data_IF_379113469779
#
_entry.id   IF_379113469779
#
_cell.length_a   1.000
_cell.length_b   1.000
_cell.length_c   1.000
_cell.angle_alpha   90.00
_cell.angle_beta   90.00
_cell.angle_gamma   90.00
#
_symmetry.space_group_name_H-M   'P 1'
#
loop_
_entity.id
_entity.type
_entity.pdbx_description
1 polymer ?
#
# COMPACT_ATOMS: atom_id res chain seq x y z
N UNK A 1 -3.52 -7.95 -0.63
CA UNK A 1 -2.58 -8.33 0.11
C UNK A 1 -3.23 -7.21 1.49
N UNK A 2 -3.47 -5.98 1.19
CA UNK A 2 -3.55 -4.69 2.68
C UNK A 2 -4.59 -5.26 3.18
N UNK A 3 -6.27 -5.09 2.48
CA UNK A 3 -7.11 -6.00 3.33
C UNK A 3 -7.06 -7.34 4.25
N UNK A 4 -6.10 -8.03 3.58
CA UNK A 4 -5.92 -9.88 4.44
C UNK A 4 -5.25 -8.70 5.81
N UNK A 5 -4.17 -7.99 5.46
CA UNK A 5 -3.25 -7.54 6.78
C UNK A 5 -4.48 -6.58 7.91
N UNK A 6 -5.29 -5.75 7.10
CA UNK A 6 -6.39 -5.18 7.60
C UNK A 6 -7.09 -6.25 9.00
N UNK A 7 -7.44 -7.26 7.94
CA UNK A 7 -8.46 -8.02 8.53
C UNK A 7 -7.75 -8.75 9.80
N UNK A 8 -6.64 -8.70 9.58
CA UNK A 8 -6.17 -9.55 10.95
C UNK A 8 -5.48 -9.03 12.09
N UNK A 9 -5.84 -7.82 12.03
CA UNK A 9 -5.38 -6.47 13.08
C UNK A 9 -6.39 -6.81 13.76
N UNK A 10 -7.87 -6.87 13.83
CA UNK A 10 -8.82 -6.75 14.82
C UNK A 10 -10.01 -8.06 13.91
N UNK A 11 -11.11 -8.20 15.44
CA UNK A 11 -11.72 -8.99 14.91
C UNK A 11 -13.03 -8.51 14.23
N UNK A 12 -13.41 -6.90 14.88
CA UNK A 12 -13.98 -6.12 14.59
C UNK A 12 -14.17 -5.77 12.80
N UNK A 13 -14.85 -6.25 12.07
CA UNK A 13 -14.82 -5.80 10.59
C UNK A 13 -14.81 -4.63 10.30
N UNK A 14 -15.92 -3.61 11.12
CA UNK A 14 -15.82 -1.83 10.30
C UNK A 14 -14.90 -1.67 11.08
N UNK A 15 -13.79 -1.93 12.03
CA UNK A 15 -12.29 -1.27 11.93
C UNK A 15 -11.52 -1.85 10.67
N UNK A 16 -11.76 -3.10 10.40
CA UNK A 16 -10.76 -3.80 9.45
C UNK A 16 -10.82 -3.00 8.45
N UNK A 17 -12.14 -2.95 8.01
CA UNK A 17 -12.44 -1.76 6.97
C UNK A 17 -12.47 -0.83 6.81
N UNK A 18 -12.09 0.02 7.68
CA UNK A 18 -11.53 1.31 8.24
C UNK A 18 -9.91 1.73 7.79
N UNK A 19 -9.45 0.37 8.56
CA UNK A 19 -7.99 0.21 8.31
C UNK A 19 -7.53 0.21 6.99
N UNK A 20 -7.95 -0.74 6.64
CA UNK A 20 -7.76 -1.16 5.18
C UNK A 20 -7.74 0.10 4.38
N UNK A 21 -8.85 0.84 4.44
CA UNK A 21 -8.93 2.01 3.28
C UNK A 21 -7.79 3.08 3.93
N UNK A 22 -8.07 3.27 4.86
CA UNK A 22 -6.85 4.35 5.39
C UNK A 22 -5.27 4.30 5.01
N UNK A 23 -4.77 2.77 5.12
CA UNK A 23 -4.23 2.19 4.36
C UNK A 23 -4.23 2.64 3.04
N UNK A 24 -4.78 2.24 2.00
CA UNK A 24 -4.85 2.51 0.64
C UNK A 24 -5.00 3.83 0.24
N UNK A 25 -5.76 4.67 1.31
CA UNK A 25 -5.46 6.50 1.42
C UNK A 25 -4.53 6.95 1.44
N UNK A 26 -3.54 6.35 2.03
CA UNK A 26 -2.07 7.29 2.21
C UNK A 26 -1.35 7.12 1.18
N UNK A 27 -1.19 6.01 0.73
CA UNK A 27 -0.48 5.21 -0.60
C UNK A 27 -1.21 6.09 -1.96
N UNK A 28 -2.51 6.58 -1.90
CA UNK A 28 -3.28 7.42 -3.01
C UNK A 28 -2.85 8.82 -2.81
N UNK A 29 -2.71 9.29 -1.47
CA UNK A 29 -2.49 10.66 -0.95
C UNK A 29 -1.14 11.36 -1.27
N UNK A 30 -0.30 9.88 -1.53
CA UNK A 30 1.18 10.55 -1.93
C UNK A 30 1.38 11.42 -3.09
N UNK A 31 0.46 11.13 -4.64
CA UNK A 31 0.40 11.82 -5.17
C UNK A 31 0.06 13.43 -5.12
N UNK A 32 -0.54 13.48 -4.25
CA UNK A 32 -1.48 14.72 -4.11
C UNK A 32 -0.51 15.82 -3.52
N UNK A 33 0.80 15.12 -2.36
CA UNK A 33 1.62 15.73 -1.60
C UNK A 33 2.45 16.52 -2.39
N UNK A 34 2.34 15.76 -3.79
CA UNK A 34 3.81 16.19 -4.41
C UNK A 34 4.57 17.64 -4.65
N UNK A 35 3.61 18.34 -4.42
CA UNK A 35 3.55 20.13 -5.14
C UNK A 35 3.89 20.31 -3.47
N UNK A 36 4.31 20.40 -2.03
CA UNK A 36 4.58 20.42 -1.10
C UNK A 36 5.60 19.88 -0.15
N UNK A 37 6.08 18.73 -1.12
CA UNK A 37 7.53 18.10 -0.77
C UNK A 37 8.52 18.80 -1.46
N UNK A 38 9.67 18.56 -0.90
CA UNK A 38 11.04 19.19 -1.20
C UNK A 38 11.22 18.71 -2.68
N UNK A 39 11.60 18.97 -3.70
CA UNK A 39 11.77 18.78 -4.72
C UNK A 39 13.00 17.48 -5.14
N UNK A 40 13.75 17.33 -4.38
CA UNK A 40 14.99 15.89 -3.88
C UNK A 40 14.05 14.87 -3.32
N UNK A 41 13.07 14.96 -2.66
CA UNK A 41 12.22 13.65 -2.25
C UNK A 41 10.87 13.50 -3.41
N UNK A 42 10.68 14.41 -4.02
CA UNK A 42 9.48 14.03 -5.19
C UNK A 42 9.34 13.18 -5.76
N UNK A 43 10.81 12.35 -6.26
CA UNK A 43 10.49 11.33 -7.42
C UNK A 43 10.37 9.99 -6.19
N UNK A 44 11.32 9.85 -5.16
CA UNK A 44 10.96 9.10 -4.18
C UNK A 44 9.06 9.05 -3.35
N UNK A 45 8.70 9.96 -3.17
CA UNK A 45 7.01 10.37 -2.69
C UNK A 45 6.17 9.51 -4.13
N UNK A 46 6.63 9.97 -5.06
CA UNK A 46 5.81 9.68 -6.20
C UNK A 46 5.97 8.31 -6.41
N UNK A 47 6.71 8.09 -6.29
CA UNK A 47 6.99 5.92 -6.57
C UNK A 47 6.21 5.50 -5.47
N UNK A 48 6.06 5.94 -4.55
CA UNK A 48 5.45 5.45 -2.90
C UNK A 48 3.52 5.75 -3.72
N UNK A 49 3.43 6.23 -4.35
CA UNK A 49 1.83 6.78 -4.74
C UNK A 49 1.54 5.42 -5.71
N UNK A 50 0.08 4.83 -5.43
CA UNK A 50 -0.69 3.55 -5.73
C UNK A 50 -1.35 4.47 -7.12
N UNK A 51 -1.80 5.95 -7.20
CA UNK A 51 -1.80 6.24 -7.87
C UNK A 51 -1.37 6.53 -8.94
N UNK A 52 -0.05 7.09 -9.54
CA UNK A 52 0.78 7.19 -10.23
C UNK A 52 1.01 6.12 -11.09
N UNK A 53 1.13 4.71 -9.74
CA UNK A 53 1.24 3.30 -10.94
C UNK A 53 0.14 2.46 -11.88
N UNK A 54 -0.80 3.15 -10.97
CA UNK A 54 -2.33 2.76 -11.41
C UNK A 54 -2.36 3.41 -12.56
N UNK A 55 -2.51 5.20 -12.69
CA UNK A 55 -2.81 5.59 -13.93
C UNK A 55 -2.01 5.39 -15.07
N UNK A 56 -0.86 4.65 -14.91
CA UNK A 56 0.42 4.35 -15.96
C UNK A 56 -0.42 3.54 -17.01
N UNK A 57 -0.54 2.33 -15.97
CA UNK A 57 -1.23 0.82 -16.30
C UNK A 57 -2.61 1.17 -16.83
N UNK A 58 -3.25 2.00 -16.60
CA UNK A 58 -4.89 2.50 -17.11
C UNK A 58 -4.59 3.20 -18.32
N UNK A 59 -3.43 3.76 -18.59
CA UNK A 59 -2.88 4.35 -19.88
C UNK A 59 -2.46 2.98 -21.10
N UNK A 60 -2.29 2.04 -20.73
CA UNK A 60 -1.60 1.01 -21.62
C UNK A 60 -0.10 0.66 -21.61
N UNK A 61 0.18 1.57 -20.16
CA UNK A 61 1.67 1.73 -19.80
C UNK A 61 2.18 0.88 -18.82
N UNK A 62 2.67 -0.37 -19.09
CA UNK A 62 3.00 -1.32 -18.77
C UNK A 62 4.57 -1.56 -18.44
N UNK A 63 4.82 -0.84 -17.53
CA UNK A 63 6.96 -0.72 -17.13
C UNK A 63 6.75 -1.66 -15.95
N UNK A 64 8.30 -2.35 -15.79
CA UNK A 64 8.87 -3.09 -14.61
C UNK A 64 8.87 -2.68 -13.26
N UNK A 65 8.85 -0.75 -13.42
CA UNK A 65 8.54 -0.35 -12.29
C UNK A 65 7.14 -0.05 -11.72
N UNK A 66 6.65 -0.68 -12.24
CA UNK A 66 5.05 -0.35 -11.99
C UNK A 66 4.54 -2.51 -11.07
N UNK A 67 5.42 -3.28 -11.96
CA UNK A 67 5.09 -4.99 -11.43
C UNK A 67 6.08 -4.73 -10.38
N UNK A 68 7.14 -3.99 -10.01
CA UNK A 68 8.18 -3.83 -8.95
C UNK A 68 7.27 -3.42 -8.04
N UNK A 69 6.72 -2.09 -8.20
CA UNK A 69 5.94 -1.87 -6.91
C UNK A 69 4.43 -2.41 -6.46
N UNK A 70 3.62 -2.91 -6.90
CA UNK A 70 2.37 -3.56 -6.85
C UNK A 70 2.94 -5.07 -6.19
N UNK A 71 4.25 -5.96 -6.60
CA UNK A 71 4.48 -7.28 -6.26
C UNK A 71 5.53 -6.50 -4.57
N UNK A 72 6.20 -5.75 -4.75
CA UNK A 72 6.47 -5.73 -3.33
C UNK A 72 5.32 -5.20 -2.18
N UNK A 73 4.24 -4.12 -2.36
CA UNK A 73 3.52 -4.04 -1.85
C UNK A 73 2.48 -5.37 -1.83
N UNK A 74 2.26 -6.39 -2.37
CA UNK A 74 1.83 -7.21 -1.77
C UNK A 74 2.59 -8.55 -1.25
N UNK A 75 3.55 -8.57 -1.39
CA UNK A 75 4.69 -9.40 -0.65
C UNK A 75 4.84 -9.00 1.18
N UNK A 76 5.32 -7.42 1.03
CA UNK A 76 5.55 -6.83 1.72
C UNK A 76 3.67 -6.96 3.13
N UNK A 77 2.36 -7.08 2.84
CA UNK A 77 1.42 -6.78 3.50
C UNK A 77 1.26 -8.22 4.01
N UNK A 78 1.62 -9.16 2.71
CA UNK A 78 1.41 -10.49 2.78
C UNK A 78 2.09 -11.29 4.14
N UNK A 79 3.13 -10.68 3.86
CA UNK A 79 4.53 -11.13 5.13
C UNK A 79 4.00 -10.75 6.79
N UNK A 80 3.75 -9.35 6.92
CA UNK A 80 2.86 -8.81 7.61
C UNK A 80 1.76 -10.13 8.36
N UNK A 81 1.30 -10.22 7.32
CA UNK A 81 -0.32 -10.62 7.60
C UNK A 81 0.23 -11.88 8.35
N UNK A 82 1.24 -12.53 8.15
CA UNK A 82 1.55 -13.77 7.99
C UNK A 82 2.46 -13.63 9.61
N UNK A 83 3.49 -12.61 9.79
CA UNK A 83 4.02 -12.44 11.15
C UNK A 83 3.00 -12.46 12.42
N UNK A 84 1.87 -11.58 11.87
CA UNK A 84 0.59 -10.92 12.89
C UNK A 84 -0.17 -12.34 13.38
N UNK A 85 -0.30 -13.20 12.67
CA UNK A 85 -0.63 -14.23 12.74
C UNK A 85 -0.24 -15.42 13.25
N UNK A 86 1.03 -15.78 13.38
CA UNK A 86 2.14 -16.09 13.70
C UNK A 86 2.26 -15.92 15.24
N UNK A 87 2.52 -15.09 15.25
CA UNK A 87 2.56 -13.93 17.01
C UNK A 87 1.26 -14.28 17.84
N UNK A 88 0.01 -14.31 17.28
CA UNK A 88 -1.13 -14.65 17.66
C UNK A 88 -1.53 -16.32 18.10
N UNK A 89 -0.89 -17.13 17.38
CA UNK A 89 -0.62 -18.53 17.64
C UNK A 89 0.24 -19.12 19.29
N UNK A 90 1.46 -17.95 18.96
CA UNK A 90 2.09 -18.19 20.32
C UNK A 90 1.86 -17.93 21.40
N UNK A 91 0.77 -16.68 21.70
CA UNK A 91 0.28 -16.28 22.81
C UNK A 91 -0.65 -17.16 23.05
#
# INVERSE_FOLDING_TARGET
SIGLFASSLTDNQVVSFIVGIAIIFVFWLMDKMLLFVHPALAGIVQYISVEFHLSNISRGVIDTRNIIYFGSVIGFFLFLTTRLVESRRWR
#
